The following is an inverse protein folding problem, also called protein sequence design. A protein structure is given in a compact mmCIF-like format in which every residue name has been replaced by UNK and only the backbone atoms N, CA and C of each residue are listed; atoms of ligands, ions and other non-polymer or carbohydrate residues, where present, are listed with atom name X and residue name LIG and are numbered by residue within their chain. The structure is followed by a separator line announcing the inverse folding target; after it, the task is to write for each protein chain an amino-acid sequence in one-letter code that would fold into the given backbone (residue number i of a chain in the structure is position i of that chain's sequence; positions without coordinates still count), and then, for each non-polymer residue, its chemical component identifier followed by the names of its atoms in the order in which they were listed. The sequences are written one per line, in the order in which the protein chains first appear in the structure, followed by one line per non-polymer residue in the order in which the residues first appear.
data_IF_806494807598
#
_entry.id   IF_806494807598
#
_cell.length_a   1.000
_cell.length_b   1.000
_cell.length_c   1.000
_cell.angle_alpha   90.00
_cell.angle_beta   90.00
_cell.angle_gamma   90.00
#
_symmetry.space_group_name_H-M   'P 1'
#
loop_
_entity.id
_entity.type
_entity.pdbx_description
1 polymer ?
#
# COMPACT_ATOMS: atom_id res chain seq x y z
N UNK A 1 3.78 -1.53 22.74
CA UNK A 1 3.13 -0.52 21.79
C UNK A 1 3.35 -1.37 20.66
N UNK A 2 2.64 -1.33 19.44
CA UNK A 2 2.90 -1.85 17.84
C UNK A 2 3.30 -0.78 17.43
N UNK A 3 4.39 -0.98 16.46
CA UNK A 3 4.87 -0.35 15.41
C UNK A 3 4.21 -0.22 14.66
N UNK A 4 3.10 0.63 14.16
CA UNK A 4 2.01 1.06 13.12
C UNK A 4 3.02 2.17 12.73
N UNK A 5 2.85 2.31 11.26
CA UNK A 5 2.99 3.75 10.71
C UNK A 5 2.32 3.96 9.41
N UNK A 6 1.51 4.58 9.35
CA UNK A 6 1.10 5.36 8.36
C UNK A 6 1.67 5.94 7.30
N UNK A 7 1.41 5.56 6.00
CA UNK A 7 1.61 6.61 5.19
C UNK A 7 1.03 6.96 3.42
N UNK A 8 0.83 7.83 3.30
CA UNK A 8 -0.20 8.66 2.11
C UNK A 8 0.84 8.43 1.21
N UNK A 9 0.11 8.18 -0.30
CA UNK A 9 0.89 8.18 -1.56
C UNK A 9 0.29 8.36 -2.58
N UNK A 10 0.65 9.76 -3.17
CA UNK A 10 -0.10 10.23 -3.95
C UNK A 10 0.13 10.81 -5.26
N UNK A 11 -0.26 10.36 -6.39
CA UNK A 11 0.20 10.86 -7.62
C UNK A 11 0.50 11.94 -7.58
N UNK A 12 0.97 12.73 -8.10
CA UNK A 12 1.32 14.65 -7.97
C UNK A 12 -0.01 15.18 -9.04
N UNK A 13 0.37 14.51 -11.00
CA UNK A 13 -0.16 15.03 -11.48
C UNK A 13 -1.79 14.80 -11.75
N UNK A 14 -2.73 13.87 -10.79
CA UNK A 14 -3.85 13.37 -10.81
C UNK A 14 -4.26 13.38 -9.45
N UNK A 15 -3.49 13.02 -8.46
CA UNK A 15 -4.03 13.83 -7.17
C UNK A 15 -4.70 11.89 -7.02
N UNK A 16 -4.47 10.79 -7.34
CA UNK A 16 -4.67 9.38 -7.27
C UNK A 16 -4.17 8.86 -6.30
N UNK A 17 -4.66 7.86 -5.49
CA UNK A 17 -3.69 7.49 -4.56
C UNK A 17 -4.23 6.46 -3.21
N UNK A 18 -3.34 6.08 -2.66
CA UNK A 18 -3.68 5.38 -1.40
C UNK A 18 -3.53 5.77 0.05
N UNK A 19 -4.16 5.15 1.32
CA UNK A 19 -3.35 5.52 2.50
C UNK A 19 -3.29 3.92 2.47
N UNK A 20 -2.34 3.88 3.83
CA UNK A 20 -1.95 2.46 4.03
C UNK A 20 -1.33 2.46 5.51
N UNK A 21 -1.61 1.50 6.36
CA UNK A 21 -1.15 1.12 7.72
C UNK A 21 -0.25 -0.17 7.61
N UNK A 22 1.03 -0.12 7.73
CA UNK A 22 2.08 -1.14 8.22
C UNK A 22 2.53 -1.69 9.11
N UNK A 23 2.50 -1.97 10.41
CA UNK A 23 2.81 -2.70 11.02
C UNK A 23 3.91 -3.67 11.03
N UNK A 24 4.82 -2.60 11.71
CA UNK A 24 6.40 -3.27 11.60
C UNK A 24 7.06 -4.25 12.29
N UNK A 25 6.30 -4.65 13.61
CA UNK A 25 6.65 -5.40 14.50
C UNK A 25 5.98 -6.64 14.32
N UNK A 26 5.17 -6.74 12.94
CA UNK A 26 4.53 -7.83 12.21
C UNK A 26 5.91 -8.96 12.30
N UNK A 27 5.59 -10.05 12.85
CA UNK A 27 6.07 -11.39 12.33
C UNK A 27 5.30 -12.58 11.73
N UNK A 28 5.68 -12.71 10.37
CA UNK A 28 4.56 -13.73 10.11
C UNK A 28 4.86 -15.42 10.89
N UNK A 29 3.92 -16.60 10.24
CA UNK A 29 4.38 -17.60 10.80
C UNK A 29 5.46 -18.53 10.86
N UNK A 30 5.53 -18.02 9.61
CA UNK A 30 7.04 -18.61 8.66
C UNK A 30 8.48 -17.86 9.63
N UNK A 31 8.34 -16.88 10.26
CA UNK A 31 8.95 -15.99 10.83
C UNK A 31 9.87 -14.72 10.35
N UNK A 32 9.21 -14.67 8.73
CA UNK A 32 9.58 -13.44 8.25
C UNK A 32 8.91 -12.32 8.90
N UNK A 33 10.57 -11.33 9.28
CA UNK A 33 9.55 -9.76 9.45
C UNK A 33 8.96 -8.86 8.24
N UNK A 34 8.80 -7.64 8.61
CA UNK A 34 7.55 -6.93 7.71
C UNK A 34 8.20 -6.66 6.49
N UNK A 35 9.48 -6.38 6.93
CA UNK A 35 10.62 -5.92 5.76
C UNK A 35 10.97 -7.19 4.86
N UNK A 36 11.30 -8.25 5.40
CA UNK A 36 11.16 -9.41 4.63
C UNK A 36 10.14 -9.65 3.98
N UNK A 37 8.77 -9.63 4.22
CA UNK A 37 7.70 -9.96 3.48
C UNK A 37 7.30 -8.78 2.16
N UNK A 38 7.87 -7.47 2.24
CA UNK A 38 8.21 -6.46 1.57
C UNK A 38 8.72 -6.81 0.37
N UNK A 39 9.93 -6.78 0.33
CA UNK A 39 11.66 -7.75 -0.55
C UNK A 39 10.79 -8.61 -1.07
N UNK A 40 10.14 -9.81 -0.60
CA UNK A 40 9.45 -10.89 -1.04
C UNK A 40 8.25 -10.36 -2.32
N UNK A 41 7.32 -9.94 -1.97
CA UNK A 41 6.52 -8.83 -2.63
C UNK A 41 7.08 -8.08 -3.69
N UNK A 42 8.11 -7.21 -3.69
CA UNK A 42 8.44 -6.18 -4.71
C UNK A 42 9.64 -7.43 -5.43
N UNK A 43 10.13 -7.75 -5.46
CA UNK A 43 10.90 -9.24 -5.88
C UNK A 43 10.17 -9.89 -6.41
N UNK A 44 8.66 -10.41 -6.25
CA UNK A 44 8.23 -11.05 -6.88
C UNK A 44 8.02 -10.75 -8.16
N UNK A 45 8.02 -9.69 -8.76
CA UNK A 45 7.50 -8.92 -9.87
C UNK A 45 8.84 -8.80 -11.00
N UNK A 46 8.92 -9.15 -12.13
CA UNK A 46 9.91 -9.16 -13.12
C UNK A 46 10.82 -8.35 -13.26
N UNK A 47 10.17 -7.15 -12.68
CA UNK A 47 10.48 -5.56 -12.91
C UNK A 47 11.19 -4.70 -12.11
N UNK A 48 11.51 -5.93 -10.85
CA UNK A 48 11.92 -5.16 -9.34
C UNK A 48 13.00 -4.70 -9.57
N UNK A 49 14.32 -5.02 -10.31
CA UNK A 49 15.34 -4.25 -10.55
C UNK A 49 15.10 -3.32 -11.13
N UNK A 50 14.15 -2.84 -11.89
CA UNK A 50 14.10 -1.40 -12.42
C UNK A 50 13.44 -0.70 -12.02
N UNK A 51 12.51 -0.54 -10.90
CA UNK A 51 11.61 -0.46 -9.57
C UNK A 51 12.43 -0.03 -8.43
N UNK A 52 13.61 -0.46 -7.63
CA UNK A 52 14.54 -0.73 -7.15
C UNK A 52 15.97 0.08 -7.14
N UNK A 53 15.90 0.83 -9.23
CA UNK A 53 17.10 1.71 -9.21
C UNK A 53 16.07 2.73 -9.19
N UNK A 54 14.86 3.22 -9.61
CA UNK A 54 14.38 4.70 -9.57
C UNK A 54 12.99 5.08 -8.12
N UNK A 55 13.56 4.46 -6.88
CA UNK A 55 13.20 4.28 -5.54
C UNK A 55 14.14 3.99 -4.36
N UNK A 56 14.40 4.76 -3.71
CA UNK A 56 15.04 4.73 -2.75
C UNK A 56 15.22 3.48 -1.80
N UNK A 57 14.75 2.87 -1.61
CA UNK A 57 14.56 1.68 -1.29
C UNK A 57 13.36 0.63 -1.01
N UNK A 58 13.33 -0.46 -1.02
CA UNK A 58 12.25 -1.15 -1.13
C UNK A 58 10.83 -1.06 -0.51
N UNK A 59 10.70 -0.37 0.70
CA UNK A 59 9.09 0.23 1.06
C UNK A 59 8.77 1.23 -0.06
N UNK A 60 9.45 2.06 -0.21
CA UNK A 60 9.19 3.54 -1.25
C UNK A 60 8.97 2.66 -2.46
N UNK A 61 9.46 1.30 -2.64
CA UNK A 61 9.58 0.78 -3.94
C UNK A 61 7.90 0.25 -4.20
N UNK A 62 7.71 -0.54 -2.86
CA UNK A 62 6.58 -1.32 -2.95
C UNK A 62 4.96 -0.85 -2.55
N UNK A 63 5.15 0.25 -1.86
CA UNK A 63 4.12 1.59 -1.72
C UNK A 63 3.93 2.36 -2.90
N UNK A 64 4.83 2.59 -3.99
CA UNK A 64 5.00 3.05 -5.28
C UNK A 64 3.30 1.68 -5.91
N UNK A 65 3.96 0.73 -5.99
CA UNK A 65 3.50 -0.63 -6.68
C UNK A 65 2.23 -0.71 -6.12
N UNK A 66 1.80 -1.01 -4.93
CA UNK A 66 1.02 -0.82 -4.11
C UNK A 66 -0.24 0.01 -4.85
N UNK A 67 0.22 1.14 -4.83
CA UNK A 67 -0.73 2.11 -5.08
C UNK A 67 -1.22 1.87 -6.67
N UNK A 68 -0.44 1.73 -7.50
CA UNK A 68 -0.72 1.48 -8.98
C UNK A 68 -1.35 0.26 -9.35
N UNK A 69 -1.21 -0.88 -8.57
CA UNK A 69 -2.44 -2.28 -8.55
C UNK A 69 -3.31 -1.96 -8.00
N UNK A 70 -3.50 -1.12 -6.52
CA UNK A 70 -4.53 -0.71 -5.90
C UNK A 70 -5.61 -0.30 -6.94
N UNK A 71 -5.43 0.92 -7.30
CA UNK A 71 -6.42 1.76 -8.20
C UNK A 71 -6.34 0.76 -9.59
N UNK A 72 -5.88 -0.05 -10.34
CA UNK A 72 -5.77 -0.71 -11.56
C UNK A 72 -6.87 -1.90 -11.12
N UNK A 73 -7.02 -2.26 -9.94
CA UNK A 73 -8.18 -3.00 -9.66
C UNK A 73 -9.20 -3.04 -9.13
N UNK A 74 -8.62 -1.39 -8.38
CA UNK A 74 -10.20 -0.88 -8.83
C UNK A 74 -10.86 -0.58 -10.12
N UNK A 75 -10.06 0.13 -11.15
CA UNK A 75 -10.90 0.55 -11.76
C UNK A 75 -11.11 -0.90 -12.82
N UNK A 76 -10.71 -2.25 -13.27
CA UNK A 76 -11.47 -3.44 -13.88
C UNK A 76 -12.16 -3.99 -13.14
N UNK A 77 -12.29 -3.82 -11.71
CA UNK A 77 -13.63 -4.79 -11.26
C UNK A 77 -14.28 -3.72 -10.69
N UNK A 78 -14.71 -2.25 -11.43
CA UNK A 78 -15.27 -1.23 -11.00
C UNK A 78 -15.71 -1.37 -9.54
N UNK A 79 -14.83 -1.11 -8.29
CA UNK A 79 -14.88 -1.47 -6.68
C UNK A 79 -14.19 -0.39 -5.99
N UNK A 80 -14.71 -0.38 -5.03
CA UNK A 80 -13.99 0.58 -4.11
C UNK A 80 -12.86 -0.27 -2.83
N UNK A 81 -12.57 0.63 -2.23
CA UNK A 81 -11.60 -0.11 -1.31
C UNK A 81 -11.48 -1.45 -0.47
N UNK A 82 -12.45 -1.69 0.03
CA UNK A 82 -13.14 -2.81 0.40
C UNK A 82 -13.18 -4.38 -0.80
N UNK A 83 -13.84 -3.58 -2.04
CA UNK A 83 -13.43 -4.70 -3.20
C UNK A 83 -11.87 -4.89 -3.64
N UNK A 84 -11.01 -3.61 -3.85
CA UNK A 84 -9.74 -4.13 -3.84
C UNK A 84 -9.06 -4.93 -2.56
N UNK A 85 -9.51 -4.84 -1.41
CA UNK A 85 -8.63 -5.63 -0.11
C UNK A 85 -9.15 -7.23 -0.72
N UNK A 86 -10.41 -7.50 -1.17
CA UNK A 86 -10.78 -8.48 -1.91
C UNK A 86 -10.03 -9.09 -2.88
N UNK A 87 -9.85 -8.25 -3.83
CA UNK A 87 -8.96 -8.97 -4.89
C UNK A 87 -7.10 -9.10 -4.65
N UNK A 88 -7.24 -8.60 -3.89
CA UNK A 88 -5.68 -9.16 -3.15
C UNK A 88 -5.74 -10.28 -2.68
N UNK A 89 -6.60 -10.85 -2.43
CA UNK A 89 -6.99 -12.33 -1.50
C UNK A 89 -6.57 -13.57 -2.84
N UNK A 90 -6.86 -12.81 -3.93
CA UNK A 90 -6.52 -13.43 -5.30
C UNK A 90 -5.00 -13.25 -5.97
N UNK A 91 -4.63 -12.16 -5.94
CA UNK A 91 -3.49 -11.65 -6.94
C UNK A 91 -1.73 -12.19 -6.27
N UNK A 92 -1.57 -12.67 -7.29
CA UNK A 92 0.11 -13.57 -6.77
C UNK A 92 0.82 -12.11 -6.58
N UNK A 93 1.68 -12.49 -5.75
CA UNK A 93 3.09 -11.68 -5.64
C UNK A 93 2.46 -10.74 -3.91
N UNK A 94 1.25 -10.81 -3.57
CA UNK A 94 1.03 -9.91 -1.84
C UNK A 94 0.59 -10.94 -1.79
N UNK A 95 0.70 -10.30 0.04
CA UNK A 95 -0.82 -11.07 0.86
C UNK A 95 -1.86 -10.18 1.23
N UNK A 96 -2.50 -11.10 1.74
CA UNK A 96 -4.00 -9.95 2.28
C UNK A 96 -3.52 -8.89 3.04
N UNK A 97 -4.27 -7.35 2.16
CA UNK A 97 -4.12 -6.04 2.59
C UNK A 97 -5.55 -6.19 3.74
N UNK A 98 -5.95 -6.56 4.14
CA UNK A 98 -6.98 -5.90 5.43
C UNK A 98 -6.07 -5.84 6.77
N UNK A 99 -4.80 -5.81 7.24
CA UNK A 99 -4.38 -5.84 8.28
C UNK A 99 -4.00 -7.31 8.84
N UNK A 100 -4.50 -7.93 8.26
CA UNK A 100 -4.28 -9.32 9.21
C UNK A 100 -2.68 -10.07 9.15
N UNK A 101 -2.41 -9.61 7.85
CA UNK A 101 -0.70 -9.66 7.90
C UNK A 101 0.24 -8.51 7.90
N UNK A 102 -0.12 -7.86 8.55
CA UNK A 102 0.28 -6.36 9.02
C UNK A 102 0.61 -5.29 7.74
N UNK A 103 -0.01 -5.62 6.80
CA UNK A 103 -0.59 -4.15 5.92
C UNK A 103 -1.78 -4.11 5.59
N UNK A 104 -2.59 -3.04 5.80
CA UNK A 104 -4.07 -2.69 5.93
C UNK A 104 -4.14 -1.34 4.77
N UNK A 105 -4.72 -1.54 3.70
CA UNK A 105 -5.36 -0.56 3.30
C UNK A 105 -6.24 -0.05 3.64
N UNK A 106 -6.43 1.75 3.75
CA UNK A 106 -7.13 2.59 4.33
C UNK A 106 -8.42 2.98 3.60
N UNK A 107 -7.58 3.76 2.54
CA UNK A 107 -8.14 4.65 1.87
C UNK A 107 -7.51 4.43 0.28
N UNK A 108 -8.63 4.53 -0.63
CA UNK A 108 -8.46 4.75 -2.16
C UNK A 108 -8.73 6.01 -2.86
N UNK A 109 -8.32 7.07 -3.29
CA UNK A 109 -8.52 8.47 -4.54
C UNK A 109 -8.15 7.68 -5.51
N UNK A 110 -9.45 7.78 -6.27
CA UNK A 110 -9.62 6.79 -7.88
C UNK A 110 -9.76 8.02 -8.87
N UNK A 111 -8.76 8.59 -8.40
CA UNK A 111 -8.54 10.29 -10.16
C UNK A 111 -7.71 8.92 -10.98
N UNK A 112 -8.10 9.97 -11.97
CA UNK A 112 -7.08 9.04 -13.62
C UNK A 112 -5.34 9.14 -12.85
N UNK A 113 -5.08 7.83 -13.66
CA UNK A 113 -3.52 7.72 -13.77
C UNK A 113 -2.49 8.12 -14.89
N UNK A 114 -1.86 8.90 -14.66
CA UNK A 114 -1.08 8.68 -15.95
C UNK A 114 0.22 7.80 -15.97
N UNK A 115 0.83 7.87 -17.40
CA UNK A 115 2.34 7.40 -17.48
C UNK A 115 3.04 7.74 -16.60
N UNK A 116 3.15 8.78 -15.53
CA UNK A 116 4.42 9.68 -15.15
C UNK A 116 4.93 8.72 -13.81
N UNK A 117 6.37 9.16 -13.27
CA UNK A 117 6.38 7.95 -11.71
C UNK A 117 6.55 8.99 -10.85
N UNK A 118 5.65 10.37 -10.61
CA UNK A 118 6.12 11.69 -10.07
C UNK A 118 4.64 11.55 -8.60
N UNK A 119 5.07 10.33 -7.97
CA UNK A 119 4.73 9.76 -6.48
C UNK A 119 5.51 11.12 -5.46
N UNK A 120 4.73 11.15 -4.49
CA UNK A 120 4.97 11.78 -3.34
C UNK A 120 4.20 10.97 -1.97
N UNK A 121 5.43 10.65 -1.34
CA UNK A 121 5.29 9.48 -0.11
C UNK A 121 4.84 10.41 1.22
N UNK A 122 3.97 10.54 1.76
CA UNK A 122 3.98 11.23 3.40
C UNK A 122 3.62 9.68 4.07
N UNK A 123 5.05 9.98 5.51
CA UNK A 123 4.77 9.24 6.47
C UNK A 123 4.07 10.29 7.23
N UNK A 124 2.88 9.55 8.29
CA UNK A 124 2.20 10.17 9.02
C UNK A 124 2.54 10.06 10.69
N UNK A 125 3.18 10.22 11.33
CA UNK A 125 3.20 10.15 12.65
C UNK A 125 1.97 9.76 13.48
N UNK A 126 1.88 8.29 14.29
CA UNK A 126 0.77 8.46 14.61
C UNK A 126 0.19 9.19 15.74
N UNK A 127 -1.07 9.57 15.41
CA UNK A 127 -1.98 10.49 16.33
C UNK A 127 -2.39 9.54 17.11
N UNK A 128 -2.86 9.29 18.39
CA UNK A 128 -3.50 8.74 19.37
C UNK A 128 -4.98 9.00 19.11
N UNK A 129 -5.62 9.02 18.27
CA UNK A 129 -7.46 9.53 18.46
C UNK A 129 -7.89 10.20 17.57
N UNK A 130 -8.05 9.82 16.04
CA UNK A 130 -9.63 10.51 15.65
C UNK A 130 -10.62 10.06 15.76
N UNK A 131 -11.43 9.90 16.91
CA UNK A 131 -13.07 9.51 16.81
C UNK A 131 -13.76 10.91 16.10
N UNK A 132 -13.85 10.11 14.98
CA UNK A 132 -14.63 10.96 13.82
C UNK A 132 -16.02 11.49 14.73
N UNK A 133 -16.23 12.81 14.81
CA UNK A 133 -17.45 13.09 15.74
C UNK A 133 -18.78 12.67 14.40
N UNK A 134 -19.51 12.04 14.91
CA UNK A 134 -21.03 11.60 13.95
C UNK A 134 -21.55 12.61 13.84
N UNK A 135 -21.25 13.38 12.58
CA UNK A 135 -22.53 14.37 12.33
C UNK A 135 -23.50 14.24 12.70
N UNK A 136 -24.15 14.91 13.83
CA UNK A 136 -26.01 14.97 14.22
C UNK A 136 -26.23 15.90 13.48
#
# INVERSE_FOLDING_TARGET
MKNIQRYTIEHLPTSAGLTVEINFDFISKEKFSMMDMIKTMVDFFSDADSRLRNNKNYLEAFLKQLTEMSILLSIEHNCNINGVIRQFEKQEGYCRMDGTMGIKLIELCMLELDDQDDYEITKHDYVEGYYSPTLN
#
